data_IF_990801845310
#
_entry.id   IF_990801845310
#
_cell.length_a   1.000
_cell.length_b   1.000
_cell.length_c   1.000
_cell.angle_alpha   90.00
_cell.angle_beta   90.00
_cell.angle_gamma   90.00
#
_symmetry.space_group_name_H-M   'P 1'
#
loop_
_entity.id
_entity.type
_entity.pdbx_description
1 polymer ?
#
# COMPACT_ATOMS: atom_id res chain seq x y z
N UNK A 1 21.41 -15.69 17.85
CA UNK A 1 21.52 -14.03 17.86
C UNK A 1 20.12 -13.43 17.62
N UNK A 2 19.61 -12.33 18.24
CA UNK A 2 18.15 -11.82 17.34
C UNK A 2 18.76 -10.82 16.28
N UNK A 3 18.08 -11.18 14.68
CA UNK A 3 18.80 -10.00 14.15
C UNK A 3 17.84 -9.46 13.74
N UNK A 4 17.96 -8.14 13.39
CA UNK A 4 16.86 -7.16 13.00
C UNK A 4 16.30 -6.91 11.47
N UNK A 5 15.37 -7.54 11.31
CA UNK A 5 15.47 -8.04 10.01
C UNK A 5 15.82 -6.97 8.60
N UNK A 6 15.73 -5.46 9.17
CA UNK A 6 15.48 -4.30 8.53
C UNK A 6 17.26 -3.86 8.19
N UNK A 7 17.87 -4.50 9.19
CA UNK A 7 19.20 -4.13 9.16
C UNK A 7 20.27 -5.12 8.45
N UNK A 8 19.32 -6.49 8.57
CA UNK A 8 20.14 -7.82 7.19
C UNK A 8 20.16 -7.41 6.01
N UNK A 9 18.88 -6.73 5.94
CA UNK A 9 18.34 -6.45 4.62
C UNK A 9 19.27 -5.50 3.25
N UNK A 10 19.45 -5.65 2.21
CA UNK A 10 19.93 -4.18 1.26
C UNK A 10 19.11 -3.53 1.06
N UNK A 11 19.24 -2.47 0.55
CA UNK A 11 18.84 -1.54 -0.30
C UNK A 11 17.53 -1.78 -1.14
N UNK A 12 18.09 -2.87 -1.61
CA UNK A 12 16.88 -3.13 -3.44
C UNK A 12 15.81 -4.18 -2.16
N UNK A 13 16.68 -5.21 -1.62
CA UNK A 13 15.45 -5.93 -0.93
C UNK A 13 14.09 -4.66 0.21
N UNK A 14 14.98 -3.98 1.23
CA UNK A 14 14.39 -2.89 1.65
C UNK A 14 13.13 -1.88 0.72
N UNK A 15 13.73 -1.86 -0.36
CA UNK A 15 12.48 -1.37 -1.32
C UNK A 15 11.26 -2.07 -1.81
N UNK A 16 12.04 -3.15 -2.03
CA UNK A 16 10.98 -4.00 -2.49
C UNK A 16 9.90 -4.59 -1.58
N UNK A 17 10.10 -5.12 -0.01
CA UNK A 17 9.44 -4.74 1.37
C UNK A 17 8.48 -3.39 0.97
N UNK A 18 8.97 -2.24 1.20
CA UNK A 18 8.00 -1.04 1.22
C UNK A 18 7.10 -1.17 -0.30
N UNK A 19 7.33 -1.61 -1.23
CA UNK A 19 6.40 -1.56 -2.72
C UNK A 19 5.43 -2.90 -2.26
N UNK A 20 5.66 -3.67 -1.60
CA UNK A 20 4.67 -4.41 -1.43
C UNK A 20 3.90 -3.49 -0.25
N UNK A 21 4.27 -3.47 1.04
CA UNK A 21 3.89 -2.68 2.11
C UNK A 21 2.78 -1.97 1.45
N UNK A 22 3.17 -0.87 0.18
CA UNK A 22 1.72 0.33 -0.90
C UNK A 22 1.11 -0.39 -1.74
N UNK A 23 1.37 -1.27 -1.79
CA UNK A 23 0.48 -2.24 -3.00
C UNK A 23 -0.57 -2.80 -2.06
N UNK A 24 -0.36 -3.47 -1.12
CA UNK A 24 -1.26 -3.60 -0.04
C UNK A 24 -2.58 -2.45 0.94
N UNK A 25 -1.49 -1.51 1.35
CA UNK A 25 -2.44 -0.25 1.51
C UNK A 25 -3.18 0.38 0.48
N UNK A 26 -2.71 0.25 -0.89
CA UNK A 26 -3.21 0.58 -2.06
C UNK A 26 -4.69 -0.05 -2.32
N UNK A 27 -4.34 -1.29 -2.49
CA UNK A 27 -5.55 -2.48 -2.70
C UNK A 27 -6.38 -2.47 -1.70
N UNK A 28 -6.45 -2.15 -0.46
CA UNK A 28 -7.10 -2.20 0.50
C UNK A 28 -7.89 -0.86 0.72
N UNK A 29 -7.20 0.05 0.35
CA UNK A 29 -7.88 1.88 0.09
C UNK A 29 -8.90 1.72 -1.25
N UNK A 30 -8.61 0.86 -2.48
CA UNK A 30 -9.15 0.88 -3.76
C UNK A 30 -10.87 0.31 -3.25
N UNK A 31 -10.80 -0.84 -2.58
CA UNK A 31 -11.79 -1.32 -2.01
C UNK A 31 -12.61 -1.24 -0.70
N UNK A 32 -11.92 0.31 -0.71
CA UNK A 32 -13.01 0.89 0.88
C UNK A 32 -12.72 0.13 1.94
N UNK A 33 -11.83 -1.13 2.49
CA UNK A 33 -11.90 -1.59 3.63
C UNK A 33 -11.13 -0.81 4.18
N UNK A 34 -11.43 -0.17 5.52
CA UNK A 34 -10.63 0.12 6.70
C UNK A 34 -9.66 -0.97 7.50
N UNK A 35 -8.69 -0.81 7.39
CA UNK A 35 -7.02 -0.82 7.95
C UNK A 35 -7.74 -2.20 9.31
N UNK A 36 -8.28 -1.35 9.95
CA UNK A 36 -8.93 -2.42 11.81
C UNK A 36 -9.56 -3.38 11.10
N UNK A 37 -10.74 -3.51 9.81
CA UNK A 37 -11.64 -4.43 9.78
C UNK A 37 -10.52 -5.65 8.71
N UNK A 38 -10.13 -5.06 8.17
CA UNK A 38 -9.42 -6.08 7.61
C UNK A 38 -8.19 -6.76 8.41
N UNK A 39 -7.45 -5.95 9.61
CA UNK A 39 -6.83 -6.53 10.45
C UNK A 39 -7.59 -7.45 11.14
N UNK A 40 -9.00 -7.18 11.97
CA UNK A 40 -9.53 -8.39 12.57
C UNK A 40 -9.54 -9.16 11.37
N UNK A 41 -10.01 -9.15 10.19
CA UNK A 41 -10.98 -10.63 9.25
C UNK A 41 -9.45 -11.31 9.13
N UNK A 42 -7.78 -10.37 8.51
CA UNK A 42 -7.07 -11.43 8.75
C UNK A 42 -6.80 -12.29 9.83
N UNK A 43 -7.22 -11.82 11.55
CA UNK A 43 -6.84 -12.45 12.40
C UNK A 43 -5.07 -11.86 13.07
N UNK A 44 -5.26 -10.15 12.82
CA UNK A 44 -4.31 -10.03 13.32
C UNK A 44 -4.38 -8.40 14.14
N UNK A 45 -2.95 -8.17 14.39
CA UNK A 45 -3.35 -6.86 15.50
C UNK A 45 -3.59 -5.78 14.75
N UNK A 46 -3.91 -4.55 14.73
CA UNK A 46 -3.72 -3.08 13.84
C UNK A 46 -2.46 -2.37 14.01
N UNK A 47 -1.73 -3.18 14.51
CA UNK A 47 -0.24 -2.68 14.90
C UNK A 47 0.79 -3.57 14.05
N UNK A 48 0.38 -4.80 13.65
CA UNK A 48 1.26 -5.73 12.79
C UNK A 48 0.35 -5.17 11.21
N UNK A 49 -0.70 -4.85 11.08
CA UNK A 49 -1.18 -4.41 9.39
C UNK A 49 -0.57 -3.13 9.22
N UNK A 50 -0.33 -2.18 10.01
CA UNK A 50 0.34 -0.83 10.72
C UNK A 50 1.57 -1.02 9.63
N UNK A 51 2.43 -1.94 10.33
CA UNK A 51 3.79 -1.96 10.30
C UNK A 51 4.26 -2.68 8.76
N UNK A 52 3.02 -3.50 8.53
CA UNK A 52 2.69 -4.58 6.79
C UNK A 52 2.36 -3.39 5.66
N UNK A 53 1.64 -2.70 5.54
CA UNK A 53 1.39 -1.36 4.77
C UNK A 53 2.71 -0.56 4.96
N UNK A 54 3.39 -0.41 5.75
CA UNK A 54 4.69 0.38 5.33
C UNK A 54 5.80 0.01 5.16
N UNK A 55 5.43 -1.78 4.95
CA UNK A 55 6.53 -2.07 4.36
C UNK A 55 7.81 -2.70 5.15
N UNK A 56 7.41 -3.25 6.32
CA UNK A 56 8.05 -3.51 7.52
C UNK A 56 8.53 -5.47 7.09
N UNK A 57 9.91 -5.68 6.82
CA UNK A 57 10.41 -6.97 6.53
C UNK A 57 10.27 -8.10 7.26
N UNK A 58 9.93 -7.75 8.66
CA UNK A 58 10.17 -8.08 9.37
C UNK A 58 8.72 -9.16 9.88
N UNK A 59 7.67 -8.85 9.35
CA UNK A 59 6.08 -9.43 8.84
C UNK A 59 6.12 -10.53 8.23
N UNK A 60 5.41 -11.62 9.05
CA UNK A 60 5.69 -13.12 8.39
C UNK A 60 5.05 -12.93 7.22
N UNK A 61 5.54 -14.45 5.90
CA UNK A 61 4.95 -13.95 4.64
C UNK A 61 3.71 -14.59 4.93
N UNK A 62 3.06 -15.28 5.30
CA UNK A 62 1.53 -15.76 5.84
C UNK A 62 0.44 -15.15 6.55
N UNK A 63 1.26 -14.03 7.27
CA UNK A 63 0.66 -12.97 7.58
C UNK A 63 0.11 -12.33 6.83
N UNK A 64 1.24 -12.15 5.58
CA UNK A 64 1.00 -11.13 3.97
C UNK A 64 -0.03 -12.16 3.24
N UNK A 65 -0.11 -13.14 3.38
CA UNK A 65 -1.19 -13.58 2.41
C UNK A 65 -2.49 -13.68 3.05
N UNK A 66 -2.87 -14.09 4.24
CA UNK A 66 -3.92 -13.43 5.27
C UNK A 66 -4.78 -11.93 4.54
N UNK A 67 -3.80 -11.57 4.99
CA UNK A 67 -3.96 -9.73 4.99
C UNK A 67 -4.88 -9.57 3.50
N UNK A 68 -3.82 -10.15 2.22
CA UNK A 68 -4.35 -10.12 1.20
C UNK A 68 -5.84 -10.34 1.13
N UNK A 69 -6.14 -12.16 1.53
CA UNK A 69 -7.24 -12.67 1.53
C UNK A 69 -8.49 -11.97 2.12
N UNK A 70 -7.99 -11.48 2.97
CA UNK A 70 -8.99 -10.54 3.85
C UNK A 70 -9.31 -9.11 3.37
N UNK A 71 -8.94 -8.34 2.40
CA UNK A 71 -8.76 -7.41 1.51
C UNK A 71 -9.82 -8.26 0.57
N UNK A 72 -9.04 -8.75 -0.44
CA UNK A 72 -9.22 -9.32 -1.49
C UNK A 72 -9.54 -10.77 -1.76
N UNK A 73 -10.58 -11.36 -0.90
CA UNK A 73 -10.66 -12.73 -1.05
C UNK A 73 -10.09 -13.65 -2.56
N UNK A 74 -9.20 -14.91 -2.79
CA UNK A 74 -8.78 -15.38 -3.87
C UNK A 74 -8.00 -14.39 -4.75
N UNK A 75 -7.52 -13.40 -4.23
CA UNK A 75 -6.29 -12.71 -5.13
C UNK A 75 -5.05 -13.38 -4.76
N UNK A 76 -3.96 -13.03 -5.96
CA UNK A 76 -2.46 -13.94 -5.57
C UNK A 76 -1.28 -12.96 -5.10
N UNK A 77 -0.46 -13.23 -4.98
CA UNK A 77 0.58 -11.57 -5.06
C UNK A 77 0.83 -11.41 -6.46
N UNK A 78 1.01 -11.97 -6.94
CA UNK A 78 1.03 -12.19 -8.98
C UNK A 78 0.21 -10.82 -9.35
N UNK A 79 -1.46 -11.14 -8.66
CA UNK A 79 -2.38 -10.24 -9.02
C UNK A 79 -2.31 -8.87 -8.36
N UNK A 80 -1.63 -8.86 -7.38
CA UNK A 80 -1.48 -7.58 -6.47
C UNK A 80 -0.31 -7.01 -7.31
N UNK A 81 0.76 -7.42 -7.89
CA UNK A 81 2.05 -6.68 -8.41
C UNK A 81 1.53 -6.02 -9.34
N UNK A 82 0.47 -7.17 -9.92
CA UNK A 82 0.16 -6.90 -11.59
C UNK A 82 -1.03 -5.60 -11.27
N UNK A 83 -1.66 -5.19 -10.34
CA UNK A 83 -2.41 -4.69 -9.92
C UNK A 83 -3.38 -4.41 -10.65
N UNK A 84 -4.26 -5.95 -10.66
CA UNK A 84 -5.77 -6.41 -12.06
C UNK A 84 -6.55 -6.04 -11.30
N UNK A 85 -6.68 -5.98 -10.35
CA UNK A 85 -7.92 -5.66 -9.00
C UNK A 85 -8.34 -4.28 -10.11
N UNK A 86 -9.80 -4.51 -10.00
CA UNK A 86 -10.94 -3.23 -10.74
C UNK A 86 -10.68 -2.48 -10.02
N UNK A 87 -11.04 -2.32 -8.88
CA UNK A 87 -11.35 -1.22 -7.80
C UNK A 87 -9.97 -0.36 -7.99
N UNK A 88 -8.45 -1.06 -8.22
CA UNK A 88 -7.48 -0.19 -8.64
C UNK A 88 -7.53 0.70 -9.86
N UNK A 89 -8.50 0.18 -10.90
CA UNK A 89 -9.10 1.08 -12.17
C UNK A 89 -9.50 2.31 -11.61
N UNK A 90 -10.95 2.06 -10.89
CA UNK A 90 -11.40 2.86 -10.65
C UNK A 90 -10.80 3.86 -10.01
N UNK A 91 -9.73 3.21 -8.81
CA UNK A 91 -9.38 4.61 -8.00
C UNK A 91 -7.97 5.47 -8.83
N UNK A 92 -7.90 4.56 -9.68
CA UNK A 92 -6.96 5.80 -10.67
C UNK A 92 -7.71 6.94 -11.17
N UNK A 93 -8.94 6.44 -11.78
CA UNK A 93 -9.74 7.48 -12.95
C UNK A 93 -10.14 8.86 -11.52
N UNK A 94 -10.49 8.21 -10.09
CA UNK A 94 -10.72 9.27 -9.37
C UNK A 94 -9.22 10.21 -8.95
N UNK A 95 -8.58 9.31 -8.82
CA UNK A 95 -6.95 10.53 -8.77
C UNK A 95 -6.67 11.33 -9.66
N UNK A 96 -7.39 10.65 -11.22
CA UNK A 96 -6.64 11.69 -12.34
C UNK A 96 -7.82 12.72 -12.32
N UNK A 97 -9.09 12.50 -12.09
CA UNK A 97 -10.43 13.65 -12.30
C UNK A 97 -10.11 14.69 -11.13
N UNK A 98 -9.21 14.50 -9.92
CA UNK A 98 -9.14 14.95 -8.84
C UNK A 98 -7.97 16.05 -9.15
N UNK A 99 -7.36 16.15 -10.60
CA UNK A 99 -5.77 16.84 -10.48
C UNK A 99 -6.77 18.26 -11.16
N UNK A 100 -6.82 19.22 -10.63
CA UNK A 100 -6.27 20.65 -11.22
C UNK A 100 -5.57 21.48 -9.84
N UNK A 101 -4.57 21.93 -9.67
CA UNK A 101 -4.21 22.53 -8.43
C UNK A 101 -4.54 24.30 -8.97
N UNK A 102 -4.73 24.83 -8.08
CA UNK A 102 -4.24 26.33 -8.44
C UNK A 102 -3.02 26.59 -8.52
N UNK A 103 -2.29 27.60 -9.47
CA UNK A 103 -1.02 27.94 -9.45
C UNK A 103 -0.39 28.55 -8.12
N UNK A 104 0.53 28.69 -7.54
CA UNK A 104 0.64 29.31 -5.96
C UNK A 104 1.05 30.71 -6.62
N UNK A 105 0.79 31.66 -5.81
CA UNK A 105 1.24 33.21 -6.14
C UNK A 105 2.44 33.38 -7.04
N UNK A 106 3.27 33.09 -6.27
CA UNK A 106 4.54 32.81 -7.27
C UNK A 106 4.97 32.56 -8.71
N UNK A 107 4.07 31.24 -9.27
CA UNK A 107 3.79 31.02 -10.50
C UNK A 107 3.16 31.77 -10.97
N UNK A 108 2.13 32.18 -10.62
CA UNK A 108 1.11 33.74 -11.29
C UNK A 108 1.77 34.50 -11.45
N UNK A 109 3.10 35.21 -10.46
CA UNK A 109 3.61 36.27 -10.37
C UNK A 109 4.93 36.39 -11.51
N UNK A 110 4.70 34.91 -12.43
CA UNK A 110 6.17 34.89 -13.48
C UNK A 110 5.23 34.93 -14.77
N UNK A 111 4.16 35.01 -14.76
CA UNK A 111 3.37 35.10 -15.46
C UNK A 111 2.45 36.54 -16.27
N UNK A 112 2.97 37.50 -15.63
CA UNK A 112 2.13 38.63 -15.81
C UNK A 112 3.81 39.50 -17.22
N UNK A 113 2.99 39.41 -17.71
CA UNK A 113 4.50 40.35 -19.51
C UNK A 113 3.53 41.81 -18.78
#
# INVERSE_FOLDING_TARGET
MKTSQSSSLTSAQLTEASKLGQLLARLRTARRVKQVDAAIRAGLSRNTVYRMEHGDPGIAFGQILRYLDAIAPGTTLGDLYAESDPALAMLRVREQTKRVRDMSSSELDALDF
#
